data_IF_216169029452
#
_entry.id   IF_216169029452
#
_cell.length_a   1.000
_cell.length_b   1.000
_cell.length_c   1.000
_cell.angle_alpha   90.00
_cell.angle_beta   90.00
_cell.angle_gamma   90.00
#
_symmetry.space_group_name_H-M   'P 1'
#
loop_
_entity.id
_entity.type
_entity.pdbx_description
1 polymer ?
#
# COMPACT_ATOMS: atom_id res chain seq x y z
N UNK A 1 0.37 -19.85 15.75
CA UNK A 1 2.29 -19.70 15.80
C UNK A 1 3.19 -19.94 14.44
N UNK A 2 2.95 -18.66 13.53
CA UNK A 2 3.48 -18.95 12.21
C UNK A 2 4.78 -18.95 11.67
N UNK A 3 5.11 -19.14 10.66
CA UNK A 3 6.85 -19.24 10.43
C UNK A 3 7.37 -18.00 10.37
N UNK A 4 6.81 -16.90 10.81
CA UNK A 4 7.08 -15.32 10.83
C UNK A 4 8.53 -15.61 11.89
N UNK A 5 8.71 -15.92 12.97
CA UNK A 5 9.83 -16.21 13.87
C UNK A 5 11.14 -16.47 13.03
N UNK A 6 10.87 -17.46 11.96
CA UNK A 6 12.20 -18.30 11.35
C UNK A 6 12.18 -17.08 9.81
N UNK A 7 11.40 -16.45 9.63
CA UNK A 7 11.38 -15.07 8.86
C UNK A 7 12.58 -13.74 9.45
N UNK A 8 12.02 -13.63 10.36
CA UNK A 8 12.86 -12.78 10.96
C UNK A 8 14.01 -12.69 11.29
N UNK A 9 14.65 -14.24 11.70
CA UNK A 9 16.12 -14.69 11.99
C UNK A 9 16.74 -14.89 10.66
N UNK A 10 16.24 -14.77 9.49
CA UNK A 10 16.53 -14.60 8.37
C UNK A 10 16.98 -13.63 8.04
N UNK A 11 15.81 -12.83 7.87
CA UNK A 11 16.30 -11.27 7.73
C UNK A 11 17.25 -10.52 8.38
N UNK A 12 17.17 -11.01 9.64
CA UNK A 12 18.05 -10.89 11.04
C UNK A 12 20.00 -10.80 10.47
N UNK A 13 20.00 -12.29 9.91
CA UNK A 13 21.19 -12.87 9.34
C UNK A 13 21.56 -11.86 8.16
N UNK A 14 20.33 -11.58 6.94
CA UNK A 14 21.15 -11.18 6.03
C UNK A 14 21.53 -9.95 6.25
N UNK A 15 21.01 -9.35 6.71
CA UNK A 15 21.08 -7.71 7.26
C UNK A 15 22.28 -7.82 7.96
N UNK A 16 23.00 -8.85 9.00
CA UNK A 16 24.00 -8.97 9.08
C UNK A 16 25.17 -8.97 8.75
N UNK A 17 25.14 -9.94 7.56
CA UNK A 17 25.60 -10.65 6.52
C UNK A 17 26.09 -9.82 5.64
N UNK A 18 25.80 -8.04 5.64
CA UNK A 18 25.26 -7.41 4.83
C UNK A 18 25.32 -6.13 4.53
N UNK A 19 26.25 -5.57 5.77
CA UNK A 19 25.92 -4.01 6.89
C UNK A 19 26.13 -3.10 5.56
N UNK A 20 27.53 -3.17 4.83
CA UNK A 20 27.18 -1.81 3.70
C UNK A 20 26.22 -1.79 2.50
N UNK A 21 25.04 -2.70 2.66
CA UNK A 21 23.72 -2.81 1.96
C UNK A 21 22.68 -2.60 2.39
N UNK A 22 22.49 -3.65 3.34
CA UNK A 22 21.01 -3.28 4.07
C UNK A 22 21.23 -3.20 5.53
N UNK A 23 19.75 -3.26 6.35
CA UNK A 23 19.85 -2.69 7.42
C UNK A 23 17.98 -3.22 7.70
N UNK A 24 17.89 -3.60 9.07
CA UNK A 24 17.01 -4.10 9.48
C UNK A 24 15.48 -3.63 10.93
N UNK A 25 14.59 -3.46 10.75
CA UNK A 25 13.96 -2.45 11.98
C UNK A 25 12.73 -3.09 12.25
N UNK A 26 12.44 -3.53 13.19
CA UNK A 26 11.00 -3.74 13.85
C UNK A 26 9.94 -2.83 13.49
N UNK A 27 10.10 -1.54 13.76
CA UNK A 27 9.40 -0.66 12.75
C UNK A 27 10.22 0.63 12.71
N UNK A 28 9.75 1.45 11.76
CA UNK A 28 10.41 2.65 11.23
C UNK A 28 8.81 3.83 12.12
N UNK A 29 7.69 3.07 12.00
CA UNK A 29 6.51 4.26 12.61
C UNK A 29 6.24 4.86 11.19
N UNK A 30 5.43 5.27 11.22
CA UNK A 30 4.98 6.42 10.42
C UNK A 30 5.91 7.36 9.85
N UNK A 31 6.58 8.38 10.33
CA UNK A 31 7.25 9.18 10.53
C UNK A 31 8.17 8.89 9.73
N UNK A 32 9.24 7.51 10.22
CA UNK A 32 10.24 7.69 9.48
C UNK A 32 10.33 6.43 8.13
N UNK A 33 8.93 5.97 8.08
CA UNK A 33 8.68 5.36 6.86
C UNK A 33 8.16 6.26 5.64
N UNK A 34 7.33 6.85 5.87
CA UNK A 34 7.14 8.01 5.00
C UNK A 34 7.84 9.10 4.45
N UNK A 35 9.10 9.47 5.08
CA UNK A 35 10.70 10.26 4.50
C UNK A 35 10.86 9.03 4.49
N UNK A 36 11.05 8.03 4.66
CA UNK A 36 12.38 7.07 3.62
C UNK A 36 11.97 6.94 2.38
N UNK A 37 10.49 6.55 2.45
CA UNK A 37 9.71 6.25 0.89
C UNK A 37 10.41 7.51 -0.19
N UNK A 38 10.40 8.59 0.14
CA UNK A 38 10.71 10.02 -0.68
C UNK A 38 12.08 9.40 -1.33
N UNK A 39 13.02 8.72 -0.86
CA UNK A 39 13.81 8.36 -1.74
C UNK A 39 14.22 6.80 -1.66
N UNK A 40 13.09 6.15 -2.12
CA UNK A 40 13.37 4.71 -2.97
C UNK A 40 13.02 4.82 -3.88
N UNK A 41 13.51 3.94 -4.58
CA UNK A 41 13.05 3.71 -5.87
C UNK A 41 11.44 2.73 -6.11
N UNK A 42 11.52 1.94 -5.13
CA UNK A 42 10.68 0.97 -4.87
C UNK A 42 10.12 0.61 -3.72
N UNK A 43 9.05 0.11 -3.26
CA UNK A 43 8.48 -1.26 -2.05
C UNK A 43 8.55 -2.26 -2.57
N UNK A 44 9.27 -3.66 -2.07
CA UNK A 44 8.61 -5.00 -2.35
C UNK A 44 7.86 -5.51 -1.20
N UNK A 45 6.94 -6.46 -1.48
CA UNK A 45 6.24 -7.30 -0.38
C UNK A 45 4.65 -7.95 -0.43
N UNK A 46 4.27 -7.43 0.88
CA UNK A 46 2.68 -7.11 0.65
C UNK A 46 2.23 -6.50 1.37
N UNK A 47 2.85 -5.61 1.92
CA UNK A 47 2.35 -4.43 2.71
C UNK A 47 0.94 -3.42 2.03
N UNK A 48 0.11 -3.36 2.83
CA UNK A 48 -1.46 -2.45 2.62
C UNK A 48 -0.51 -0.82 1.75
N UNK A 49 1.01 -0.60 2.56
CA UNK A 49 1.66 0.27 2.41
C UNK A 49 1.69 0.65 0.73
N UNK A 50 1.84 -0.44 0.07
CA UNK A 50 1.87 -0.51 -1.21
C UNK A 50 1.27 -0.14 -2.14
N UNK A 51 -0.05 -0.16 -2.15
CA UNK A 51 -1.09 0.14 -2.27
C UNK A 51 -1.92 1.70 -1.51
N UNK A 52 -1.90 2.01 -0.87
CA UNK A 52 -2.47 3.06 -0.05
C UNK A 52 -1.37 4.72 0.02
N UNK A 53 -0.16 4.29 0.34
CA UNK A 53 0.88 5.07 0.66
C UNK A 53 1.97 5.80 -0.80
N UNK A 54 2.66 4.45 -0.99
CA UNK A 54 3.41 4.26 -2.02
C UNK A 54 3.28 4.95 -2.98
N UNK A 55 1.69 4.85 -3.91
CA UNK A 55 1.31 5.65 -4.83
C UNK A 55 1.22 7.28 -4.72
N UNK A 56 1.49 7.99 -3.83
CA UNK A 56 1.28 9.02 -3.24
C UNK A 56 2.78 9.57 -3.51
N UNK A 57 3.77 8.87 -3.34
CA UNK A 57 5.13 9.48 -3.19
C UNK A 57 5.61 9.65 -4.62
N UNK A 58 4.51 8.78 -5.80
CA UNK A 58 5.25 8.24 -7.18
C UNK A 58 5.98 7.26 -7.33
N UNK A 59 5.68 6.28 -6.26
CA UNK A 59 6.78 5.66 -5.93
C UNK A 59 6.41 3.56 -6.32
N UNK A 60 6.76 2.78 -7.25
CA UNK A 60 6.67 1.85 -7.40
C UNK A 60 6.74 0.62 -6.28
N UNK A 61 5.56 -0.52 -6.84
CA UNK A 61 5.49 -1.24 -5.79
C UNK A 61 5.20 -2.71 -6.64
N UNK A 62 6.21 -4.08 -5.91
CA UNK A 62 5.92 -5.00 -6.24
C UNK A 62 5.06 -5.59 -5.16
N UNK A 63 3.92 -6.01 -5.26
CA UNK A 63 2.69 -6.76 -4.30
C UNK A 63 2.94 -7.98 -4.81
N UNK A 64 3.86 -8.80 -3.66
CA UNK A 64 3.76 -10.20 -3.77
C UNK A 64 2.06 -10.80 -3.35
N UNK A 65 2.15 -12.42 -4.55
CA UNK A 65 0.79 -12.98 -3.60
C UNK A 65 -0.55 -12.54 -3.43
N UNK A 66 -1.25 -13.08 -2.99
CA UNK A 66 -3.04 -13.02 -2.82
C UNK A 66 -3.22 -11.98 -1.75
N UNK A 67 -2.26 -11.44 -0.65
CA UNK A 67 -2.85 -10.80 0.63
C UNK A 67 -3.35 -9.62 -0.28
N UNK A 68 -3.01 -9.11 -1.07
CA UNK A 68 -3.99 -7.58 -1.19
C UNK A 68 -5.41 -7.76 -2.76
N UNK A 69 -5.29 -8.92 -2.97
CA UNK A 69 -6.22 -9.46 -4.18
C UNK A 69 -7.74 -8.48 -3.72
N UNK A 70 -8.18 -8.05 -4.85
CA UNK A 70 -9.69 -7.74 -4.54
C UNK A 70 -9.62 -6.04 -4.11
N UNK A 71 -8.29 -5.92 -3.65
CA UNK A 71 -8.18 -4.10 -3.57
C UNK A 71 -7.92 -3.25 -4.56
N UNK A 72 -8.50 -2.08 -4.47
CA UNK A 72 -8.22 -0.74 -5.34
C UNK A 72 -6.53 -1.24 -5.65
N UNK A 73 -6.02 -0.80 -6.81
CA UNK A 73 -4.61 -0.71 -6.94
C UNK A 73 -4.32 0.73 -7.84
N UNK A 74 -3.41 1.04 -7.90
CA UNK A 74 -2.57 2.46 -8.78
C UNK A 74 -2.03 2.11 -9.74
N UNK A 75 -1.95 2.21 -10.79
CA UNK A 75 -0.59 2.06 -11.91
C UNK A 75 0.40 1.86 -11.64
N UNK A 76 0.94 2.31 -10.10
CA UNK A 76 2.28 1.88 -9.79
C UNK A 76 2.56 0.85 -8.70
N UNK A 77 1.21 -0.45 -9.32
CA UNK A 77 1.62 -1.56 -8.27
C UNK A 77 1.38 -2.48 -9.61
N UNK A 78 2.90 -3.26 -9.48
CA UNK A 78 3.25 -4.52 -10.15
C UNK A 78 3.20 -5.94 -9.36
N UNK A 79 1.99 -6.54 -9.66
CA UNK A 79 1.90 -7.77 -9.21
C UNK A 79 2.29 -9.15 -9.48
N UNK A 80 3.59 -9.81 -8.34
CA UNK A 80 3.59 -11.35 -9.18
C UNK A 80 3.97 -12.40 -7.77
N UNK A 81 3.51 -13.51 -8.43
CA UNK A 81 3.75 -14.72 -7.39
C UNK A 81 4.73 -14.69 -6.44
N UNK A 82 4.91 -15.18 -5.44
CA UNK A 82 5.86 -15.08 -4.22
C UNK A 82 6.64 -16.64 -4.93
N UNK A 83 7.12 -16.76 -6.21
CA UNK A 83 8.64 -17.34 -6.76
C UNK A 83 9.70 -16.54 -7.08
N UNK A 84 10.94 -17.07 -7.31
CA UNK A 84 11.95 -16.16 -7.50
C UNK A 84 11.84 -16.35 -8.60
N UNK A 85 11.17 -16.45 -9.70
CA UNK A 85 11.55 -15.78 -11.62
C UNK A 85 10.28 -14.39 -11.24
N UNK A 86 9.21 -14.68 -10.83
CA UNK A 86 8.29 -13.70 -11.10
C UNK A 86 8.71 -12.55 -10.15
N UNK A 87 9.47 -12.44 -8.99
CA UNK A 87 9.83 -11.49 -8.43
C UNK A 87 11.17 -10.75 -9.43
N UNK A 88 11.56 -11.68 -10.05
CA UNK A 88 12.99 -11.46 -10.74
C UNK A 88 12.06 -10.27 -11.77
N UNK A 89 11.43 -11.10 -12.34
CA UNK A 89 11.01 -10.22 -14.06
C UNK A 89 9.71 -9.05 -13.41
N UNK A 90 9.61 -8.95 -12.09
CA UNK A 90 8.63 -7.23 -11.53
C UNK A 90 9.76 -6.55 -10.72
N UNK A 91 10.82 -7.21 -10.29
CA UNK A 91 11.97 -6.56 -10.61
C UNK A 91 12.55 -5.57 -11.45
N UNK A 92 12.69 -6.61 -13.20
CA UNK A 92 13.01 -5.89 -14.04
C UNK A 92 11.96 -4.77 -14.60
N UNK A 93 10.68 -5.42 -14.30
CA UNK A 93 9.74 -3.99 -15.10
C UNK A 93 9.76 -3.55 -14.26
N UNK A 94 9.99 -2.95 -12.82
CA UNK A 94 9.97 -1.98 -12.01
C UNK A 94 11.23 -0.56 -12.49
N UNK A 95 12.03 -1.41 -13.09
CA UNK A 95 13.54 -0.41 -13.17
C UNK A 95 13.35 -0.25 -14.80
N UNK A 96 11.77 -0.84 -15.60
CA UNK A 96 12.35 -0.53 -16.98
C UNK A 96 11.92 1.13 -17.33
N UNK A 97 12.09 1.86 -18.21
CA UNK A 97 11.58 3.09 -18.40
C UNK A 97 10.15 3.19 -18.71
N UNK A 98 9.57 2.65 -19.19
CA UNK A 98 7.70 2.31 -19.75
C UNK A 98 7.17 2.32 -18.11
N UNK A 99 7.61 1.90 -17.14
CA UNK A 99 7.37 1.68 -15.55
C UNK A 99 7.31 3.39 -15.02
N UNK A 100 8.74 3.80 -15.31
CA UNK A 100 9.47 4.36 -14.73
C UNK A 100 8.48 6.11 -15.03
N UNK A 101 8.64 5.83 -16.55
CA UNK A 101 7.71 7.39 -16.73
C UNK A 101 5.90 7.16 -16.06
N UNK A 102 5.36 5.97 -15.97
CA UNK A 102 3.68 5.85 -15.39
C UNK A 102 3.80 6.34 -14.07
N UNK A 103 4.99 6.20 -13.45
CA UNK A 103 5.11 6.79 -11.94
C UNK A 103 4.99 7.88 -11.48
N UNK A 104 5.49 8.83 -12.73
CA UNK A 104 4.96 10.27 -12.94
C UNK A 104 3.59 10.73 -12.55
N UNK A 105 2.96 10.21 -13.28
CA UNK A 105 1.64 10.39 -13.94
C UNK A 105 0.55 9.63 -12.92
N UNK A 106 1.14 8.80 -11.79
CA UNK A 106 0.38 7.85 -11.04
C UNK A 106 -0.60 8.54 -9.88
N UNK A 107 -2.02 8.38 -10.35
CA UNK A 107 -2.86 9.10 -9.22
C UNK A 107 -2.82 8.06 -8.05
N UNK A 108 -2.81 8.13 -6.67
CA UNK A 108 -3.67 7.19 -5.46
C UNK A 108 -5.07 6.96 -5.40
N UNK A 109 -5.81 5.81 -5.78
CA UNK A 109 -7.11 5.48 -5.63
C UNK A 109 -7.57 5.83 -3.95
N UNK A 110 -6.47 6.34 -3.23
CA UNK A 110 -7.35 6.16 -1.94
C UNK A 110 -7.15 7.79 -1.15
N UNK A 111 -6.89 8.86 -2.32
CA UNK A 111 -6.74 10.32 -2.33
C UNK A 111 -5.86 10.67 -1.85
N UNK A 112 -6.38 12.26 -2.21
CA UNK A 112 -4.60 13.27 -2.01
C UNK A 112 -4.97 14.21 -0.84
N UNK A 113 -5.26 13.38 0.55
CA UNK A 113 -5.15 14.11 1.68
C UNK A 113 -6.54 14.86 1.84
N UNK A 114 -7.02 15.34 2.49
CA UNK A 114 -8.29 16.53 3.11
C UNK A 114 -9.23 15.46 3.50
N UNK A 115 -9.22 14.27 4.04
CA UNK A 115 -9.76 12.94 4.77
C UNK A 115 -10.34 14.07 5.91
N UNK A 116 -9.17 14.11 7.09
CA UNK A 116 -9.40 14.99 8.23
C UNK A 116 -10.46 16.23 8.18
N UNK A 117 -10.63 16.98 7.74
CA UNK A 117 -10.94 18.31 7.15
C UNK A 117 -12.28 17.47 7.06
N UNK A 118 -12.53 17.04 5.86
CA UNK A 118 -13.89 16.35 5.64
C UNK A 118 -14.75 15.78 6.64
N UNK A 119 -14.18 14.45 7.47
CA UNK A 119 -14.53 14.07 8.35
C UNK A 119 -15.10 15.27 9.21
N UNK A 120 -14.15 15.79 9.81
CA UNK A 120 -14.77 16.79 10.69
C UNK A 120 -16.08 18.01 10.59
N UNK A 121 -16.05 18.33 9.12
CA UNK A 121 -16.73 19.17 8.53
C UNK A 121 -18.07 18.42 8.35
N UNK A 122 -18.25 17.12 7.92
CA UNK A 122 -19.31 16.03 8.20
C UNK A 122 -19.88 16.19 9.66
N UNK A 123 -18.87 15.60 10.61
CA UNK A 123 -19.62 15.81 12.23
C UNK A 123 -19.65 16.80 12.69
N UNK A 124 -19.47 18.25 12.54
CA UNK A 124 -19.59 19.33 13.39
C UNK A 124 -21.35 19.67 12.29
N UNK A 125 -21.74 19.44 11.20
CA UNK A 125 -22.85 19.30 10.48
C UNK A 125 -23.86 17.91 10.94
N UNK A 126 -23.55 17.56 11.74
CA UNK A 126 -24.80 15.91 11.73
C UNK A 126 -25.46 15.90 12.93
N UNK A 127 -26.76 15.95 13.07
CA UNK A 127 -27.82 16.08 13.83
C UNK A 127 -26.90 15.07 14.83
N UNK A 128 -26.85 15.39 16.09
CA UNK A 128 -26.67 14.03 17.42
C UNK A 128 -27.93 13.79 17.71
N UNK A 129 -29.46 14.43 17.73
CA UNK A 129 -30.27 13.58 18.03
C UNK A 129 -30.89 12.26 17.48
N UNK A 130 -31.24 11.32 18.16
CA UNK A 130 -31.70 10.15 17.62
C UNK A 130 -30.95 8.86 16.91
N UNK A 131 -29.13 9.47 17.11
CA UNK A 131 -28.10 8.16 16.62
C UNK A 131 -28.41 6.61 17.24
N UNK A 132 -29.51 6.87 18.28
CA UNK A 132 -29.60 5.46 19.33
C UNK A 132 -29.99 4.25 18.43
N UNK A 133 -30.86 4.53 17.35
CA UNK A 133 -31.27 3.67 16.69
C UNK A 133 -31.11 3.94 15.24
N UNK A 134 -30.36 3.20 14.62
CA UNK A 134 -30.29 2.55 13.11
C UNK A 134 -31.56 2.11 12.52
N UNK A 135 -31.84 3.55 11.34
CA UNK A 135 -32.75 3.11 10.49
C UNK A 135 -32.51 2.46 8.83
N UNK A 136 -32.80 1.13 8.34
CA UNK A 136 -32.52 1.18 7.14
C UNK A 136 -33.47 1.82 6.48
N UNK A 137 -33.26 2.08 5.08
CA UNK A 137 -33.82 2.34 4.26
C UNK A 137 -33.70 1.97 2.90
N UNK A 138 -35.00 1.41 2.51
CA UNK A 138 -34.84 0.57 0.82
C UNK A 138 -34.25 1.78 0.12
N UNK A 139 -33.00 0.81 -0.74
CA UNK A 139 -32.52 1.81 -1.92
C UNK A 139 -33.48 1.38 -3.09
N UNK A 140 -34.36 2.13 -3.64
CA UNK A 140 -34.95 1.87 -4.87
C UNK A 140 -33.98 1.11 -6.07
N UNK A 141 -33.91 0.46 -6.17
CA UNK A 141 -33.12 -0.17 -8.08
C UNK A 141 -34.29 -0.21 -8.57
N UNK A 142 -33.83 0.96 -9.62
CA UNK A 142 -34.29 1.27 -10.75
C UNK A 142 -33.82 -1.07 -11.48
N UNK A 143 -34.95 -1.49 -11.68
CA UNK A 143 -34.68 -2.56 -12.55
C UNK A 143 -34.48 -2.77 -13.69
N UNK A 144 -32.99 -3.30 -13.86
CA UNK A 144 -32.74 -3.32 -15.24
C UNK A 144 -33.56 -3.74 -15.79
N UNK A 145 -34.45 -4.05 -16.70
CA UNK A 145 -34.66 -4.57 -18.08
C UNK A 145 -33.60 -5.20 -19.05
#
# INVERSE_FOLDING_TARGET
DTNSRIINVMIDRFASENPDRSVCFTSMGQLRYLSALQFMDGVVGNSSSGLTEAPSFKIGTINIGDRQKGRIKAHSVIDCEPTKQDIKCALMTLYSSSFQEKLIDTDNPYGNGGAAQRVVAVLRKAALHGLLKKSFYNINQAQKK
#
